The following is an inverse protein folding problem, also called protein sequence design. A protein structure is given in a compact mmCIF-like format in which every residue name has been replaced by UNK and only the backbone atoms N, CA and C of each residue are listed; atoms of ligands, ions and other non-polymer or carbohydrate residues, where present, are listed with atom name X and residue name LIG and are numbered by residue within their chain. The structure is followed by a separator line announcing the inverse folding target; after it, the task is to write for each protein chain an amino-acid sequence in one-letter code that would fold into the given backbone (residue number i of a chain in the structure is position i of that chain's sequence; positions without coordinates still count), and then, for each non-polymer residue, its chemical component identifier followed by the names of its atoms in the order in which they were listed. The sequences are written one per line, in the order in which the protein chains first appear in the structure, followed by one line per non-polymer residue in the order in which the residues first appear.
data_IF_989518452820
#
_entry.id   IF_989518452820
#
_cell.length_a   1.000
_cell.length_b   1.000
_cell.length_c   1.000
_cell.angle_alpha   90.00
_cell.angle_beta   90.00
_cell.angle_gamma   90.00
#
_symmetry.space_group_name_H-M   'P 1'
#
loop_
_entity.id
_entity.type
_entity.pdbx_description
1 polymer ?
#
# COMPACT_ATOMS: atom_id res chain seq x y z
N UNK A 1 -15.74 -82.98 -1.71
CA UNK A 1 -15.16 -81.68 -0.69
C UNK A 1 -14.32 -80.29 -1.12
N UNK A 2 -15.07 -79.86 -0.90
CA UNK A 2 -15.08 -78.21 -1.84
C UNK A 2 -14.07 -76.99 -1.17
N UNK A 3 -13.28 -76.77 -1.91
CA UNK A 3 -11.80 -76.32 -2.10
C UNK A 3 -12.58 -74.17 -1.13
N UNK A 4 -12.64 -74.39 -0.04
CA UNK A 4 -12.56 -73.09 0.40
C UNK A 4 -11.49 -72.21 0.10
N UNK A 5 -11.78 -71.02 -0.84
CA UNK A 5 -11.52 -70.12 -0.71
C UNK A 5 -11.05 -68.92 0.44
N UNK A 6 -10.30 -68.53 0.70
CA UNK A 6 -9.96 -67.93 2.21
C UNK A 6 -10.13 -66.67 1.28
N UNK A 7 -10.82 -65.81 1.62
CA UNK A 7 -11.13 -64.22 1.27
C UNK A 7 -10.56 -63.78 2.31
N UNK A 8 -8.91 -63.40 2.15
CA UNK A 8 -8.48 -62.75 3.36
C UNK A 8 -9.10 -61.20 3.03
N UNK A 9 -9.95 -60.76 4.25
CA UNK A 9 -10.46 -59.76 4.32
C UNK A 9 -9.30 -58.37 5.06
N UNK A 10 -8.56 -58.65 4.08
CA UNK A 10 -8.10 -56.88 4.15
C UNK A 10 -9.06 -55.94 3.54
N UNK A 11 -9.92 -55.63 4.37
CA UNK A 11 -10.35 -54.15 4.32
C UNK A 11 -9.53 -53.14 4.35
N UNK A 12 -8.79 -52.97 2.82
CA UNK A 12 -7.80 -51.63 3.12
C UNK A 12 -8.38 -50.70 3.78
N UNK A 13 -8.03 -50.45 4.66
CA UNK A 13 -8.81 -49.46 5.61
C UNK A 13 -8.53 -47.63 4.45
N UNK A 14 -9.53 -47.74 4.19
CA UNK A 14 -10.58 -46.47 3.06
C UNK A 14 -9.44 -45.53 3.65
N UNK A 15 -8.85 -44.72 2.95
CA UNK A 15 -7.77 -43.58 3.39
C UNK A 15 -8.40 -42.89 4.44
N UNK A 16 -8.20 -42.32 5.55
CA UNK A 16 -8.97 -41.64 6.74
C UNK A 16 -8.83 -40.53 6.03
N UNK A 17 -10.09 -39.70 5.51
CA UNK A 17 -10.45 -38.39 5.16
C UNK A 17 -9.95 -37.52 5.79
N UNK A 18 -8.51 -36.89 5.95
CA UNK A 18 -8.06 -35.91 6.18
C UNK A 18 -9.48 -35.09 6.62
N UNK A 19 -9.43 -35.22 8.21
CA UNK A 19 -10.36 -33.94 8.68
C UNK A 19 -9.79 -32.31 8.14
N UNK A 20 -11.53 -32.04 7.28
CA UNK A 20 -10.99 -30.92 6.59
C UNK A 20 -11.28 -29.79 8.33
N UNK A 21 -9.84 -29.73 8.12
CA UNK A 21 -9.48 -28.24 9.03
C UNK A 21 -9.40 -27.13 8.72
N UNK A 22 -10.01 -26.09 9.20
CA UNK A 22 -9.83 -24.79 8.46
C UNK A 22 -8.51 -24.39 8.43
N UNK A 23 -8.19 -23.65 7.42
CA UNK A 23 -6.53 -23.26 6.71
C UNK A 23 -6.59 -22.23 7.75
N UNK A 24 -7.35 -21.74 8.24
CA UNK A 24 -6.89 -19.98 8.91
C UNK A 24 -6.08 -20.75 10.48
N UNK A 25 -6.34 -21.74 11.03
CA UNK A 25 -5.98 -22.36 12.09
C UNK A 25 -4.07 -22.99 12.33
N UNK A 26 -4.36 -22.64 10.78
CA UNK A 26 -2.33 -23.02 10.63
C UNK A 26 -1.61 -21.52 10.49
N UNK A 27 -2.32 -20.36 10.36
CA UNK A 27 -1.79 -19.11 10.19
C UNK A 27 -1.13 -18.46 11.55
N UNK A 28 -0.39 -18.14 10.93
CA UNK A 28 -0.03 -17.36 12.58
C UNK A 28 -0.08 -15.51 12.07
N UNK A 29 0.02 -15.26 12.81
CA UNK A 29 -0.26 -13.53 12.61
C UNK A 29 1.43 -12.66 12.92
N UNK A 30 1.96 -11.63 11.61
CA UNK A 30 2.99 -10.91 12.37
C UNK A 30 2.58 -9.53 11.82
N UNK A 31 3.17 -8.83 12.73
CA UNK A 31 3.24 -7.31 12.61
C UNK A 31 4.21 -6.31 11.98
N UNK A 32 3.66 -5.58 10.67
CA UNK A 32 4.59 -4.64 10.24
C UNK A 32 5.06 -3.68 10.61
N UNK A 33 5.82 -3.00 10.72
CA UNK A 33 7.09 -2.30 11.39
C UNK A 33 7.43 -1.51 10.17
N UNK A 34 7.04 -0.52 10.52
CA UNK A 34 7.94 0.96 9.66
C UNK A 34 9.19 1.12 10.09
N UNK A 35 10.14 1.58 9.39
CA UNK A 35 11.36 2.29 10.18
C UNK A 35 10.74 3.75 10.74
N UNK A 36 12.07 4.51 11.59
CA UNK A 36 11.84 5.45 12.67
C UNK A 36 11.97 6.97 11.56
N UNK A 37 12.34 6.37 10.53
CA UNK A 37 11.85 7.87 9.09
C UNK A 37 10.40 8.41 9.33
N UNK A 38 9.68 7.27 9.71
CA UNK A 38 8.15 7.63 10.05
C UNK A 38 8.02 7.70 11.38
N UNK A 39 6.95 8.63 11.45
CA UNK A 39 5.93 8.95 12.87
C UNK A 39 5.65 7.56 13.65
N UNK A 40 4.53 7.18 12.72
CA UNK A 40 3.74 5.60 13.52
C UNK A 40 4.61 4.65 12.65
N UNK A 41 4.84 4.15 13.68
CA UNK A 41 5.24 2.82 13.63
C UNK A 41 5.02 1.22 13.30
N UNK A 42 3.52 1.47 13.55
CA UNK A 42 2.54 0.29 12.93
C UNK A 42 1.42 0.69 12.23
N UNK A 43 1.93 -0.04 10.92
CA UNK A 43 1.40 -0.51 9.54
C UNK A 43 0.34 -0.71 9.30
N UNK A 44 0.55 -2.27 10.02
CA UNK A 44 -0.28 -3.58 10.21
C UNK A 44 0.02 -4.83 10.59
N UNK A 45 -0.92 -5.71 9.95
CA UNK A 45 -0.89 -7.18 10.28
C UNK A 45 -0.88 -7.95 9.33
N UNK A 46 0.07 -8.89 8.89
CA UNK A 46 -0.40 -9.73 8.05
C UNK A 46 -0.25 -11.40 8.42
N UNK A 47 -0.93 -12.47 7.79
CA UNK A 47 -1.13 -13.93 8.06
C UNK A 47 -0.22 -14.45 7.14
N UNK A 48 0.46 -15.75 7.83
CA UNK A 48 1.51 -16.63 7.32
C UNK A 48 1.31 -17.53 7.64
N UNK A 49 1.46 -18.61 7.09
CA UNK A 49 1.23 -20.08 7.17
C UNK A 49 2.66 -20.41 8.12
N UNK A 50 2.00 -20.99 9.67
CA UNK A 50 3.46 -21.58 10.91
C UNK A 50 4.34 -22.57 9.91
N UNK A 51 5.31 -22.12 10.31
CA UNK A 51 6.38 -22.65 10.42
C UNK A 51 6.47 -24.09 10.29
N UNK A 52 6.70 -25.12 9.59
CA UNK A 52 6.24 -26.44 9.68
C UNK A 52 7.09 -27.30 8.27
N UNK A 53 7.54 -28.66 8.70
CA UNK A 53 8.83 -29.27 8.47
C UNK A 53 9.90 -28.35 7.47
N UNK A 54 10.06 -28.50 6.28
CA UNK A 54 11.27 -28.04 5.61
C UNK A 54 10.48 -26.21 5.40
N UNK A 55 9.49 -25.44 5.32
CA UNK A 55 8.83 -24.43 4.71
C UNK A 55 8.86 -23.90 6.13
N UNK A 56 9.64 -22.92 6.00
CA UNK A 56 10.11 -21.63 7.24
C UNK A 56 8.72 -20.14 7.16
N UNK A 57 8.14 -19.56 8.03
CA UNK A 57 7.25 -19.15 7.73
C UNK A 57 8.33 -17.57 6.99
N UNK A 58 9.29 -17.39 7.89
CA UNK A 58 9.96 -16.07 7.51
C UNK A 58 10.53 -15.88 6.09
N UNK A 59 10.76 -17.31 5.52
CA UNK A 59 11.13 -16.97 4.15
C UNK A 59 10.38 -16.52 2.89
N UNK A 60 8.76 -16.71 3.68
CA UNK A 60 7.73 -16.59 3.02
C UNK A 60 7.26 -14.90 3.03
N UNK A 61 7.55 -14.58 4.24
CA UNK A 61 7.41 -12.94 4.87
C UNK A 61 8.54 -12.09 4.13
N UNK A 62 9.96 -12.53 4.34
CA UNK A 62 11.21 -11.82 3.66
C UNK A 62 10.93 -11.39 2.35
N UNK A 63 10.59 -10.41 1.78
CA UNK A 63 11.25 -9.83 0.45
C UNK A 63 9.75 -8.84 -0.64
N UNK A 64 8.70 -9.60 0.59
CA UNK A 64 7.49 -8.93 0.61
C UNK A 64 7.23 -7.47 0.86
N UNK A 65 6.31 -6.75 -0.26
CA UNK A 65 6.35 -5.56 0.03
C UNK A 65 4.74 -4.98 -0.19
N UNK A 66 5.02 -4.05 1.22
CA UNK A 66 3.23 -3.54 1.38
C UNK A 66 3.40 -1.82 0.58
N UNK A 67 2.25 -1.63 0.50
CA UNK A 67 1.94 -0.73 -0.45
C UNK A 67 1.21 -0.10 0.81
N UNK A 68 1.20 1.42 1.32
CA UNK A 68 0.83 2.38 2.70
C UNK A 68 0.86 3.50 1.92
N UNK A 69 -0.28 4.62 2.40
CA UNK A 69 -0.50 5.78 2.36
C UNK A 69 0.45 6.47 3.14
N UNK A 70 1.48 7.65 2.77
CA UNK A 70 1.92 8.27 3.75
C UNK A 70 1.26 9.05 4.59
N UNK A 71 0.17 9.64 4.81
CA UNK A 71 -0.77 9.91 5.31
C UNK A 71 -0.76 9.02 6.78
N UNK A 72 -1.18 7.76 6.40
CA UNK A 72 -1.22 6.91 7.72
C UNK A 72 -0.15 6.34 8.12
N UNK A 73 1.39 6.89 7.72
CA UNK A 73 2.68 6.53 7.98
C UNK A 73 2.73 8.02 9.46
N UNK A 74 2.56 9.24 8.51
CA UNK A 74 2.71 10.33 8.97
C UNK A 74 1.32 11.02 9.56
N UNK A 75 0.37 10.75 10.41
CA UNK A 75 -0.54 11.59 11.02
C UNK A 75 -1.37 12.46 10.07
N UNK A 76 -0.91 12.96 8.69
CA UNK A 76 -1.20 14.19 7.89
C UNK A 76 -1.89 13.83 6.87
N UNK A 77 -3.08 14.01 6.52
CA UNK A 77 -3.89 13.90 5.24
C UNK A 77 -3.47 14.76 3.91
N UNK A 78 -3.00 15.60 4.50
CA UNK A 78 -1.84 16.26 3.08
C UNK A 78 -1.26 15.53 2.44
N UNK A 79 -0.92 14.55 3.17
CA UNK A 79 0.05 13.43 2.33
C UNK A 79 -0.90 12.12 1.77
N UNK A 80 -2.10 12.37 1.58
CA UNK A 80 -2.47 11.24 1.34
C UNK A 80 -2.46 10.71 0.05
N UNK A 81 -2.01 11.15 -0.93
CA UNK A 81 -2.10 10.85 -2.24
C UNK A 81 -0.71 9.90 -2.91
N UNK A 82 0.35 9.81 -1.56
CA UNK A 82 1.56 9.51 -1.60
C UNK A 82 1.44 8.24 -1.25
N UNK A 83 1.58 6.92 -2.02
CA UNK A 83 2.11 5.74 -1.57
C UNK A 83 3.42 5.35 -1.17
N UNK A 84 3.30 4.93 -0.19
CA UNK A 84 4.79 4.32 0.05
C UNK A 84 5.03 3.00 0.48
N UNK A 85 6.41 2.18 -0.78
CA UNK A 85 6.24 0.93 -0.85
C UNK A 85 7.55 0.49 0.17
N UNK A 86 6.91 -0.67 1.41
CA UNK A 86 8.14 -0.85 2.16
C UNK A 86 8.22 -2.41 1.58
N UNK A 87 9.76 -2.85 2.30
CA UNK A 87 9.54 -4.05 1.79
C UNK A 87 10.11 -4.86 2.97
N UNK A 88 9.75 -5.86 3.49
CA UNK A 88 10.42 -6.79 4.33
C UNK A 88 11.43 -7.25 4.04
N UNK A 89 12.58 -6.78 5.24
CA UNK A 89 14.17 -7.33 4.89
C UNK A 89 14.67 -8.36 5.75
N UNK A 90 13.87 -8.55 7.34
CA UNK A 90 14.37 -8.93 7.79
C UNK A 90 12.80 -9.04 9.36
N UNK A 91 13.01 -9.98 10.25
CA UNK A 91 11.47 -10.43 11.07
C UNK A 91 12.39 -10.54 12.46
N UNK A 92 12.14 -10.11 13.23
CA UNK A 92 12.57 -10.28 14.74
C UNK A 92 11.21 -10.77 15.23
N UNK A 93 10.92 -12.14 15.70
CA UNK A 93 10.00 -12.77 16.38
C UNK A 93 8.80 -12.63 15.95
N UNK A 94 7.87 -11.98 16.11
CA UNK A 94 6.38 -11.53 15.35
C UNK A 94 6.24 -10.00 14.43
N UNK A 95 7.48 -9.39 14.88
CA UNK A 95 7.61 -8.50 13.80
C UNK A 95 8.14 -8.38 12.63
N UNK A 96 8.06 -7.87 11.24
CA UNK A 96 8.51 -7.58 10.39
C UNK A 96 9.11 -6.38 10.34
N UNK A 97 10.66 -6.07 10.00
CA UNK A 97 11.17 -5.18 9.78
C UNK A 97 11.81 -4.68 8.56
N UNK A 98 10.85 -3.68 8.05
CA UNK A 98 10.66 -2.56 6.70
C UNK A 98 11.66 -2.15 6.15
N UNK A 99 12.07 -1.85 5.11
CA UNK A 99 12.95 -1.13 4.73
C UNK A 99 12.27 -0.10 3.52
N UNK A 100 12.30 0.85 2.82
CA UNK A 100 11.79 1.77 2.01
C UNK A 100 12.27 1.06 0.44
N UNK A 101 11.48 0.95 -0.03
CA UNK A 101 11.78 0.42 -1.51
C UNK A 101 11.29 1.23 -2.69
N UNK A 102 10.12 2.10 -2.18
CA UNK A 102 9.76 3.13 -3.45
C UNK A 102 8.55 3.88 -2.60
N UNK A 103 8.60 4.65 -3.61
CA UNK A 103 7.19 5.86 -3.60
C UNK A 103 6.35 6.06 -4.84
N UNK A 104 5.16 6.15 -4.73
CA UNK A 104 4.16 6.09 -6.04
C UNK A 104 3.22 7.59 -5.75
N UNK A 105 2.32 7.98 -6.63
CA UNK A 105 0.85 8.53 -6.46
C UNK A 105 0.03 7.82 -6.74
N UNK A 106 -1.37 8.36 -6.22
CA UNK A 106 -2.15 7.92 -6.42
C UNK A 106 -2.73 8.20 -7.83
N UNK A 107 -3.66 7.34 -8.17
CA UNK A 107 -3.83 7.78 -9.57
C UNK A 107 -4.75 8.93 -9.79
N UNK A 108 -5.74 9.30 -9.02
CA UNK A 108 -6.86 10.47 -8.56
C UNK A 108 -6.21 11.75 -8.49
N UNK A 109 -4.93 11.92 -7.97
CA UNK A 109 -3.91 12.87 -8.33
C UNK A 109 -3.41 13.31 -9.22
N UNK A 110 -2.90 12.24 -9.85
CA UNK A 110 -1.84 12.11 -11.11
C UNK A 110 -2.85 12.89 -12.09
N UNK A 111 -4.25 12.07 -12.11
CA UNK A 111 -5.34 12.49 -12.90
C UNK A 111 -5.82 14.16 -12.86
N UNK A 112 -5.88 14.87 -11.41
CA UNK A 112 -6.62 15.83 -10.96
C UNK A 112 -5.87 16.95 -11.34
N UNK A 113 -4.11 16.87 -11.20
CA UNK A 113 -2.85 17.42 -12.01
C UNK A 113 -2.74 17.84 -12.78
N UNK A 114 -3.23 17.00 -13.80
CA UNK A 114 -2.74 16.85 -15.19
C UNK A 114 -4.21 17.71 -16.21
N UNK A 115 -4.41 18.90 -16.13
CA UNK A 115 -5.04 19.38 -16.87
C UNK A 115 -4.95 20.61 -18.03
N UNK A 116 -5.65 20.68 -18.93
CA UNK A 116 -5.76 21.43 -19.98
C UNK A 116 -4.99 22.82 -20.11
N UNK A 117 -4.30 23.33 -21.23
CA UNK A 117 -3.95 24.65 -21.07
C UNK A 117 -2.76 25.13 -20.22
N UNK A 118 -1.99 24.17 -19.91
CA UNK A 118 -0.82 24.25 -19.37
C UNK A 118 0.26 22.80 -20.17
N UNK A 119 1.64 23.65 -19.90
CA UNK A 119 2.82 22.26 -20.05
C UNK A 119 3.11 21.32 -19.18
N UNK A 120 2.93 20.31 -19.54
CA UNK A 120 3.66 19.38 -18.52
C UNK A 120 5.01 19.02 -18.75
N UNK A 121 5.78 19.31 -17.85
CA UNK A 121 7.56 18.78 -17.92
C UNK A 121 7.70 18.01 -16.55
N UNK A 122 8.01 16.81 -17.55
CA UNK A 122 8.86 15.65 -17.07
C UNK A 122 10.31 15.38 -17.26
N UNK A 123 11.01 14.83 -16.05
CA UNK A 123 12.03 14.46 -15.60
C UNK A 123 12.41 13.34 -15.05
N UNK A 124 13.13 12.18 -15.24
CA UNK A 124 13.73 11.26 -14.77
C UNK A 124 15.31 10.92 -14.77
N UNK A 125 15.52 10.53 -13.57
CA UNK A 125 17.11 10.40 -13.22
C UNK A 125 17.64 9.61 -12.70
N UNK A 126 18.42 8.64 -12.85
CA UNK A 126 19.12 7.96 -11.99
C UNK A 126 19.91 7.68 -11.08
N UNK A 127 19.75 7.74 -10.38
CA UNK A 127 21.15 8.14 -8.98
C UNK A 127 21.70 7.00 -7.98
N UNK A 128 22.23 7.01 -7.97
CA UNK A 128 23.44 6.33 -6.40
C UNK A 128 23.44 7.06 -5.52
N UNK A 129 23.00 6.75 -4.40
CA UNK A 129 22.71 6.79 -3.13
C UNK A 129 24.36 6.68 -2.29
N UNK A 130 24.43 7.57 -1.34
CA UNK A 130 26.11 7.13 -0.49
C UNK A 130 25.85 5.75 0.43
N UNK A 131 24.93 5.02 0.20
CA UNK A 131 24.49 3.89 0.83
C UNK A 131 24.31 2.57 -0.29
N UNK A 132 25.24 2.88 -1.41
CA UNK A 132 24.83 2.73 -2.68
C UNK A 132 23.84 1.79 -3.41
N UNK A 133 22.44 2.32 -2.62
CA UNK A 133 21.62 2.06 -3.52
C UNK A 133 21.18 2.81 -4.53
N UNK A 134 21.11 1.69 -6.06
CA UNK A 134 20.60 2.90 -7.32
C UNK A 134 19.01 3.04 -7.22
N UNK A 135 18.74 4.26 -7.27
CA UNK A 135 17.00 4.90 -7.43
C UNK A 135 17.15 5.25 -8.93
N UNK A 136 15.37 5.20 -9.33
CA UNK A 136 15.18 6.24 -10.31
C UNK A 136 14.32 6.84 -10.18
N UNK A 137 14.60 7.84 -10.04
CA UNK A 137 13.63 9.39 -10.02
C UNK A 137 12.81 9.63 -10.67
N UNK A 138 11.22 9.85 -10.64
CA UNK A 138 10.27 10.26 -11.97
C UNK A 138 10.18 12.01 -11.26
N UNK A 139 10.11 13.31 -11.69
CA UNK A 139 9.91 14.32 -11.36
C UNK A 139 9.25 15.18 -12.03
N UNK A 140 7.74 15.45 -11.97
CA UNK A 140 6.77 16.34 -12.37
C UNK A 140 6.56 17.44 -12.10
N UNK A 141 6.39 18.68 -13.07
CA UNK A 141 6.10 19.89 -12.83
C UNK A 141 5.13 20.09 -14.64
N UNK A 142 4.02 21.32 -13.82
CA UNK A 142 2.97 22.05 -14.55
C UNK A 142 3.44 23.33 -14.63
N UNK A 143 3.56 24.38 -15.66
CA UNK A 143 3.59 25.25 -15.72
C UNK A 143 2.31 26.35 -15.10
N UNK A 144 2.54 27.38 -14.31
CA UNK A 144 1.94 28.32 -13.74
C UNK A 144 1.54 29.78 -14.18
N UNK A 145 0.19 29.71 -14.29
CA UNK A 145 -0.45 31.37 -14.66
C UNK A 145 -0.14 32.42 -13.94
N UNK A 146 0.47 33.08 -14.54
CA UNK A 146 0.60 34.69 -13.76
C UNK A 146 -0.36 35.42 -13.36
N UNK A 147 -0.49 35.62 -12.04
CA UNK A 147 -1.53 37.07 -11.93
C UNK A 147 -1.57 37.67 -13.16
N UNK A 148 -3.11 38.40 -13.40
CA UNK A 148 -2.96 39.63 -14.94
C UNK A 148 -2.45 39.03 -16.14
N UNK A 149 -2.79 37.07 -16.59
CA UNK A 149 -2.54 36.78 -17.87
C UNK A 149 -3.58 36.50 -18.89
N UNK A 150 -3.75 37.33 -19.28
CA UNK A 150 -5.24 37.80 -20.36
C UNK A 150 -5.27 36.35 -21.12
N UNK A 151 -3.79 35.57 -21.87
CA UNK A 151 -3.96 34.62 -21.99
C UNK A 151 -4.65 33.30 -21.37
N UNK A 152 -5.53 32.55 -22.06
CA UNK A 152 -6.05 31.19 -21.21
C UNK A 152 -4.63 30.02 -20.95
N UNK A 153 -4.17 30.24 -22.08
CA UNK A 153 -3.37 29.19 -22.15
C UNK A 153 -1.88 29.51 -21.45
N UNK A 154 -1.34 28.41 -20.75
CA UNK A 154 0.46 28.87 -19.86
C UNK A 154 1.02 27.97 -20.82
N UNK A 155 1.45 27.68 -22.31
CA UNK A 155 2.35 26.80 -22.87
C UNK A 155 3.89 27.44 -22.90
N UNK A 156 4.75 26.99 -22.22
CA UNK A 156 6.43 26.95 -21.85
C UNK A 156 6.98 26.84 -23.26
N UNK A 157 7.83 27.56 -24.19
CA UNK A 157 8.79 27.68 -24.90
C UNK A 157 9.55 25.65 -24.65
N UNK A 158 9.69 24.99 -25.81
CA UNK A 158 10.64 23.93 -26.21
C UNK A 158 12.09 24.16 -25.62
N UNK A 159 12.24 25.17 -25.46
CA UNK A 159 14.04 25.35 -25.20
C UNK A 159 14.07 26.02 -23.57
N UNK A 160 12.77 26.52 -23.10
CA UNK A 160 12.14 26.80 -21.86
C UNK A 160 12.42 25.15 -21.07
N UNK A 161 11.43 24.64 -22.06
CA UNK A 161 11.54 23.05 -21.37
C UNK A 161 12.83 22.54 -20.84
N UNK A 162 13.85 22.50 -22.17
CA UNK A 162 14.96 21.70 -22.22
C UNK A 162 15.36 22.37 -20.86
N UNK A 163 15.57 23.64 -20.44
CA UNK A 163 16.58 24.22 -19.19
C UNK A 163 15.49 23.76 -18.35
N UNK A 164 14.54 23.52 -18.10
CA UNK A 164 14.08 23.19 -16.48
C UNK A 164 13.95 22.08 -16.72
N UNK A 165 14.61 21.49 -17.49
CA UNK A 165 14.53 19.74 -17.41
C UNK A 165 16.07 20.03 -17.01
N UNK A 166 16.96 20.55 -17.39
CA UNK A 166 18.28 20.00 -16.71
C UNK A 166 18.50 20.66 -15.85
N UNK A 167 17.65 21.74 -15.13
CA UNK A 167 17.83 22.43 -13.64
C UNK A 167 17.23 21.53 -12.70
N UNK A 168 15.93 20.57 -13.10
CA UNK A 168 15.42 19.34 -12.28
C UNK A 168 16.27 18.23 -11.99
N UNK A 169 17.25 18.17 -13.34
CA UNK A 169 17.95 16.57 -13.20
C UNK A 169 18.98 17.31 -12.38
N UNK A 170 19.77 18.03 -12.30
CA UNK A 170 21.02 18.56 -11.52
C UNK A 170 20.58 19.15 -9.75
N UNK A 171 19.65 19.70 -9.72
CA UNK A 171 19.10 19.22 -8.19
C UNK A 171 18.55 17.76 -7.53
N UNK A 172 18.04 17.05 -8.20
CA UNK A 172 17.63 15.81 -7.86
C UNK A 172 18.68 15.33 -7.55
N UNK A 173 20.03 15.29 -8.59
CA UNK A 173 20.99 14.50 -8.69
C UNK A 173 21.80 15.24 -7.32
N UNK A 174 22.13 16.20 -7.24
CA UNK A 174 22.75 16.74 -5.77
C UNK A 174 22.29 16.32 -4.82
N UNK A 175 20.97 16.52 -4.16
CA UNK A 175 19.83 16.29 -3.64
C UNK A 175 20.08 14.97 -3.16
N UNK A 176 20.22 13.86 -4.32
CA UNK A 176 19.95 12.32 -3.59
C UNK A 176 21.24 11.88 -3.84
N UNK A 177 22.40 11.74 -4.17
CA UNK A 177 23.85 11.67 -4.53
C UNK A 177 24.58 11.58 -3.42
N UNK A 178 24.21 12.70 -1.87
CA UNK A 178 25.20 13.20 -1.32
C UNK A 178 24.37 12.55 -0.16
N UNK A 179 23.05 11.89 0.11
CA UNK A 179 22.53 11.54 1.43
C UNK A 179 22.27 9.91 1.13
N UNK A 180 22.21 9.31 2.40
CA UNK A 180 21.63 7.99 2.69
C UNK A 180 20.13 7.78 2.74
N UNK A 181 19.79 6.53 2.08
CA UNK A 181 18.23 6.49 1.49
C UNK A 181 17.64 7.13 2.45
N UNK A 182 17.81 6.43 4.04
CA UNK A 182 17.30 7.38 4.96
C UNK A 182 16.84 9.19 5.17
N UNK A 183 17.70 9.43 4.91
CA UNK A 183 17.91 10.80 4.50
C UNK A 183 17.35 11.37 3.52
N UNK A 184 16.84 10.65 2.25
CA UNK A 184 16.74 10.66 1.26
C UNK A 184 14.81 10.90 1.13
N UNK A 185 14.72 9.76 2.17
CA UNK A 185 13.21 9.87 2.75
C UNK A 185 12.85 10.79 3.26
N UNK A 186 13.83 11.40 4.02
CA UNK A 186 13.16 12.94 5.36
C UNK A 186 13.12 13.93 4.24
N UNK A 187 13.78 13.95 3.44
CA UNK A 187 13.69 15.11 2.11
C UNK A 187 12.44 14.90 1.32
N UNK A 188 11.96 13.44 1.15
CA UNK A 188 11.57 13.10 0.53
C UNK A 188 9.69 13.72 0.51
N UNK A 189 9.40 13.48 1.98
CA UNK A 189 8.33 12.99 2.92
C UNK A 189 7.93 15.06 2.63
N UNK A 190 8.44 16.17 3.11
CA UNK A 190 8.12 17.21 3.32
C UNK A 190 8.55 17.83 2.19
N UNK A 191 8.28 17.67 0.87
CA UNK A 191 8.40 18.02 -0.45
C UNK A 191 9.74 18.56 -1.20
N UNK A 192 10.89 19.12 0.10
CA UNK A 192 12.27 19.79 0.06
C UNK A 192 12.76 19.72 -1.50
N UNK A 193 12.59 18.79 -2.22
CA UNK A 193 13.24 18.75 -3.68
C UNK A 193 12.51 20.15 -4.45
N UNK A 194 11.09 19.28 -4.25
CA UNK A 194 10.02 19.77 -5.52
C UNK A 194 10.18 21.47 -4.95
N UNK A 195 10.37 22.19 -3.63
CA UNK A 195 10.45 23.37 -3.56
C UNK A 195 11.38 24.14 -3.96
N UNK A 196 12.59 23.04 -3.49
CA UNK A 196 14.01 23.59 -4.53
C UNK A 196 13.56 24.00 -6.07
N UNK A 197 13.59 22.96 -6.77
CA UNK A 197 13.23 23.00 -7.91
C UNK A 197 12.23 24.09 -8.64
N UNK A 198 11.20 24.23 -7.76
CA UNK A 198 10.11 25.48 -8.31
C UNK A 198 10.79 26.79 -8.10
N UNK A 199 11.61 26.63 -6.46
CA UNK A 199 12.14 28.32 -6.52
C UNK A 199 13.71 28.38 -7.77
N UNK A 200 13.96 27.66 -8.27
CA UNK A 200 15.70 27.70 -8.96
C UNK A 200 15.34 27.62 -10.24
N UNK A 201 13.84 27.26 -10.83
CA UNK A 201 13.27 27.54 -12.05
C UNK A 201 12.48 29.03 -12.77
N UNK A 202 11.93 29.50 -11.54
CA UNK A 202 11.41 30.99 -11.31
C UNK A 202 11.66 31.78 -12.42
N UNK A 203 13.09 31.89 -12.29
CA UNK A 203 13.83 32.87 -13.70
C UNK A 203 13.77 32.31 -14.90
N UNK A 204 13.81 31.46 -15.08
CA UNK A 204 13.04 30.40 -16.47
C UNK A 204 11.60 30.72 -16.74
N UNK A 205 10.67 30.12 -16.32
CA UNK A 205 9.16 30.11 -16.57
C UNK A 205 8.78 29.62 -15.24
N UNK A 206 7.64 30.17 -14.32
CA UNK A 206 6.93 30.10 -12.83
C UNK A 206 5.95 28.35 -13.17
N UNK A 207 6.82 27.98 -11.95
CA UNK A 207 6.09 26.27 -12.06
C UNK A 207 5.25 26.08 -10.96
N UNK A 208 4.30 25.52 -10.71
CA UNK A 208 3.49 24.84 -9.89
C UNK A 208 3.39 23.19 -10.06
N UNK A 209 2.73 23.01 -8.67
CA UNK A 209 2.48 21.40 -8.86
C UNK A 209 3.87 20.55 -8.71
N UNK A 210 5.18 20.92 -8.56
CA UNK A 210 6.33 20.25 -8.41
C UNK A 210 6.51 19.14 -7.72
N UNK A 211 6.33 17.62 -7.78
CA UNK A 211 7.03 16.45 -7.10
C UNK A 211 7.50 15.59 -7.80
N UNK A 212 8.06 14.91 -7.17
CA UNK A 212 8.73 13.22 -6.89
C UNK A 212 7.41 12.63 -7.47
N UNK A 213 6.95 12.76 -8.52
CA UNK A 213 6.21 11.35 -9.27
C UNK A 213 5.78 9.96 -8.34
N UNK A 214 7.57 9.89 -8.61
CA UNK A 214 7.42 8.13 -8.68
C UNK A 214 8.76 7.64 -8.37
N UNK A 215 9.56 7.21 -7.18
CA UNK A 215 11.04 6.68 -6.91
C UNK A 215 11.06 5.18 -6.88
N UNK A 216 11.74 4.70 -7.48
CA UNK A 216 11.72 2.77 -7.82
C UNK A 216 13.15 2.36 -7.45
N UNK A 217 13.26 1.91 -6.60
CA UNK A 217 14.64 0.94 -6.28
C UNK A 217 14.78 0.29 -7.15
N UNK A 218 15.99 0.18 -7.98
CA UNK A 218 16.64 -0.71 -9.30
C UNK A 218 17.90 -1.98 -8.62
N UNK A 219 18.71 -1.20 -8.11
CA UNK A 219 19.93 -1.87 -7.03
C UNK A 219 19.41 -1.73 -5.74
N UNK A 220 19.70 -2.85 -4.98
CA UNK A 220 19.74 -2.70 -3.45
C UNK A 220 21.48 -3.44 -3.30
N UNK A 221 21.58 -2.54 -1.78
CA UNK A 221 23.20 -3.42 -1.72
C UNK A 221 23.29 -4.42 -1.21
N UNK A 222 24.03 -4.53 -0.69
CA UNK A 222 24.55 -6.10 0.03
C UNK A 222 23.57 -5.82 1.32
N UNK A 223 23.04 -6.94 1.64
CA UNK A 223 21.94 -6.75 2.76
C UNK A 223 23.12 -6.91 4.38
N UNK A 224 22.91 -5.66 4.89
CA UNK A 224 23.32 -5.36 6.69
C UNK A 224 22.31 -5.42 7.56
N UNK A 225 22.63 -6.49 8.67
CA UNK A 225 21.94 -6.42 9.77
C UNK A 225 21.90 -4.97 10.58
N UNK A 226 23.11 -4.70 10.64
CA UNK A 226 23.53 -3.54 11.67
C UNK A 226 22.72 -2.15 11.38
N UNK A 227 22.58 -1.69 10.02
CA UNK A 227 21.71 -0.39 9.32
C UNK A 227 20.35 -0.76 9.64
N UNK A 228 19.90 -1.83 9.06
CA UNK A 228 18.38 -2.51 9.17
C UNK A 228 17.96 -2.07 11.16
N UNK A 229 18.70 -2.91 11.48
CA UNK A 229 18.64 -2.72 13.27
C UNK A 229 18.58 -1.04 13.80
N UNK A 230 19.50 -0.10 13.05
CA UNK A 230 19.93 1.04 13.40
C UNK A 230 18.61 1.88 12.86
N UNK A 231 18.17 1.59 11.79
CA UNK A 231 16.82 2.13 11.11
C UNK A 231 15.29 1.87 12.38
N UNK A 232 15.32 1.05 13.14
CA UNK A 232 14.52 0.39 14.08
C UNK A 232 14.74 0.79 15.07
N UNK A 233 15.51 0.99 15.55
CA UNK A 233 15.83 1.40 17.16
C UNK A 233 15.27 0.73 18.11
N UNK A 234 15.14 -0.70 17.49
CA UNK A 234 14.71 -1.35 18.72
C UNK A 234 15.58 -2.28 19.62
N UNK A 235 16.91 -1.60 19.47
CA UNK A 235 18.30 -2.12 20.60
C UNK A 235 18.34 -1.32 21.77
N UNK A 236 17.40 -0.61 22.08
CA UNK A 236 17.97 0.33 23.17
C UNK A 236 16.41 0.55 23.30
N UNK A 237 15.79 -0.40 23.68
CA UNK A 237 14.55 -0.80 25.02
C UNK A 237 14.72 -0.36 26.73
N UNK A 238 15.35 0.82 27.14
CA UNK A 238 14.67 0.55 28.20
C UNK A 238 15.53 0.09 29.24
N UNK A 239 17.10 0.79 29.28
CA UNK A 239 17.94 0.51 30.22
C UNK A 239 18.30 2.34 30.67
N UNK A 240 17.15 3.55 30.69
CA UNK A 240 17.99 4.52 31.06
C UNK A 240 16.49 4.52 32.15
N UNK A 241 16.83 3.83 33.66
CA UNK A 241 15.88 4.18 34.99
C UNK A 241 15.89 5.08 35.29
N UNK A 242 14.60 5.44 35.27
CA UNK A 242 13.58 6.70 35.49
C UNK A 242 14.24 7.28 37.00
N UNK A 243 14.55 8.05 36.91
CA UNK A 243 15.36 8.51 38.45
C UNK A 243 14.14 9.06 39.35
N UNK A 244 14.11 8.03 39.78
CA UNK A 244 12.81 8.15 41.23
C UNK A 244 13.38 9.28 42.15
N UNK A 245 13.28 10.40 42.50
CA UNK A 245 13.41 11.67 42.70
C UNK A 245 13.04 10.88 44.53
N UNK A 246 13.80 10.66 45.31
CA UNK A 246 14.12 10.28 46.50
C UNK A 246 13.72 11.17 47.49
N UNK A 247 12.73 11.86 47.74
CA UNK A 247 11.83 12.53 48.84
C UNK A 247 11.96 11.73 50.50
N UNK A 248 12.89 12.17 51.10
CA UNK A 248 13.17 11.91 52.53
C UNK A 248 11.64 11.44 53.72
N UNK A 249 12.06 10.54 54.16
CA UNK A 249 11.37 10.25 55.02
C UNK A 249 10.88 11.57 56.59
N UNK A 250 9.68 11.66 56.40
CA UNK A 250 9.11 11.97 58.15
C UNK A 250 7.80 11.66 58.15
N UNK A 251 8.06 10.28 59.23
CA UNK A 251 7.06 10.29 60.22
C UNK A 251 5.95 11.26 60.94
N UNK A 252 5.02 11.71 61.27
CA UNK A 252 4.32 12.15 62.62
C UNK A 252 3.19 12.11 61.96
N UNK A 253 2.28 11.46 62.62
CA UNK A 253 0.56 11.92 62.95
C UNK A 253 1.00 13.47 63.63
N UNK A 254 0.02 14.50 62.92
CA UNK A 254 -0.17 15.37 63.87
C UNK A 254 -1.45 15.98 62.95
N UNK A 255 -2.60 16.09 63.29
CA UNK A 255 -4.24 16.43 62.98
C UNK A 255 -4.05 17.89 63.10
N UNK A 256 -3.91 18.69 62.42
CA UNK A 256 -4.45 19.79 61.80
C UNK A 256 -5.57 20.55 61.57
N UNK A 257 -6.42 21.32 62.82
CA UNK A 257 -7.14 21.83 62.87
C UNK A 257 -7.39 23.04 62.09
N UNK A 258 -8.14 23.23 61.07
CA UNK A 258 -8.50 24.35 60.38
C UNK A 258 -9.86 24.98 60.77
N UNK A 259 -9.97 26.38 61.28
CA UNK A 259 -11.66 26.75 61.64
C UNK A 259 -12.51 27.03 60.94
N UNK A 260 -13.43 26.99 60.69
CA UNK A 260 -14.96 27.84 60.00
C UNK A 260 -14.42 29.31 59.95
N UNK A 261 -15.23 29.44 58.29
CA UNK A 261 -14.85 30.14 57.56
C UNK A 261 -16.13 30.05 56.45
N UNK A 262 -17.34 30.72 56.76
CA UNK A 262 -18.34 30.57 55.91
C UNK A 262 -18.36 31.62 54.28
N UNK A 263 -18.94 30.45 53.12
CA UNK A 263 -18.98 31.02 52.02
C UNK A 263 -18.52 31.04 50.44
N UNK A 264 -18.88 30.21 49.79
CA UNK A 264 -19.00 30.10 48.29
C UNK A 264 -18.19 29.02 47.31
N UNK A 265 -18.15 28.29 46.75
CA UNK A 265 -19.06 28.13 45.64
C UNK A 265 -18.92 26.94 45.42
N UNK A 266 -19.39 25.90 45.28
CA UNK A 266 -19.66 24.45 44.21
C UNK A 266 -18.64 24.32 43.17
N UNK A 267 -17.57 23.68 43.21
CA UNK A 267 -16.66 23.10 41.30
C UNK A 267 -17.89 22.53 41.16
N UNK A 268 -17.75 22.09 39.70
CA UNK A 268 -18.76 21.65 39.07
C UNK A 268 -17.72 19.97 38.84
N UNK A 269 -17.94 19.02 39.49
CA UNK A 269 -17.20 17.97 39.06
C UNK A 269 -17.96 17.18 38.50
N UNK A 270 -18.20 16.76 37.12
CA UNK A 270 -18.66 15.93 36.41
C UNK A 270 -19.53 14.52 36.72
N UNK A 271 -20.88 14.57 36.50
CA UNK A 271 -21.77 13.64 37.21
C UNK A 271 -21.15 12.19 36.58
N UNK A 272 -20.09 12.10 36.70
CA UNK A 272 -19.87 10.62 35.89
C UNK A 272 -18.90 10.24 36.63
N UNK A 273 -17.86 10.58 37.87
CA UNK A 273 -16.35 10.38 38.17
C UNK A 273 -16.93 9.92 39.86
N UNK A 274 -18.15 10.39 40.57
CA UNK A 274 -18.67 10.63 41.40
C UNK A 274 -19.55 9.52 42.07
N UNK A 275 -19.57 8.04 42.36
CA UNK A 275 -20.09 7.40 43.07
C UNK A 275 -19.79 6.20 43.74
N UNK A 276 -19.48 6.77 45.01
CA UNK A 276 -19.43 5.77 46.13
C UNK A 276 -21.47 5.70 46.42
N UNK A 277 -21.28 4.01 46.15
CA UNK A 277 -23.47 4.03 46.38
C UNK A 277 -23.26 4.12 47.87
N UNK A 278 -24.50 3.75 47.96
CA UNK A 278 -24.85 3.98 49.38
C UNK A 278 -24.13 3.11 50.39
N UNK A 279 -24.11 3.67 51.96
CA UNK A 279 -23.20 3.52 52.79
C UNK A 279 -23.86 1.53 53.26
N UNK A 280 -22.91 0.55 53.17
CA UNK A 280 -23.09 -0.86 53.03
C UNK A 280 -24.01 -1.82 51.72
N UNK A 281 -23.54 -0.76 50.43
CA UNK A 281 -23.44 -1.72 49.43
C UNK A 281 -21.98 -2.28 49.07
N UNK A 282 -21.81 -3.36 48.89
CA UNK A 282 -20.43 -4.10 48.14
C UNK A 282 -20.26 -3.69 47.12
N UNK A 283 -19.25 -3.08 46.86
CA UNK A 283 -18.80 -2.52 45.11
C UNK A 283 -18.59 -3.56 44.41
N UNK A 284 -18.75 -4.94 44.72
CA UNK A 284 -18.56 -6.32 43.64
C UNK A 284 -19.89 -6.95 43.75
N UNK A 285 -20.87 -6.16 44.57
CA UNK A 285 -21.96 -7.33 43.72
C UNK A 285 -23.07 -7.18 42.84
N UNK A 286 -23.40 -7.58 42.14
CA UNK A 286 -24.20 -7.52 40.88
C UNK A 286 -25.62 -7.27 41.61
N UNK A 287 -26.24 -6.53 41.18
CA UNK A 287 -27.85 -6.27 41.00
C UNK A 287 -28.48 -7.61 40.70
N UNK A 288 -29.15 -8.79 41.70
CA UNK A 288 -29.88 -9.85 41.41
C UNK A 288 -29.25 -10.81 40.93
N UNK A 289 -27.95 -10.74 41.71
CA UNK A 289 -27.14 -11.76 41.54
C UNK A 289 -27.12 -12.76 39.99
N UNK A 290 -27.18 -11.42 39.13
CA UNK A 290 -27.53 -11.51 38.35
C UNK A 290 -28.20 -11.93 36.78
N UNK A 291 -29.84 -12.33 37.65
CA UNK A 291 -30.94 -12.45 37.37
C UNK A 291 -32.07 -11.63 37.03
N UNK A 292 -31.86 -11.10 35.74
CA UNK A 292 -33.31 -9.84 36.00
C UNK A 292 -32.96 -9.14 34.58
N UNK A 293 -34.25 -8.83 33.73
CA UNK A 293 -34.37 -8.00 32.54
C UNK A 293 -33.25 -7.02 32.42
N UNK A 294 -32.08 -7.74 31.19
CA UNK A 294 -30.40 -7.48 30.82
C UNK A 294 -29.72 -8.18 31.11
N UNK A 295 -29.74 -9.34 32.02
CA UNK A 295 -28.34 -10.07 32.43
C UNK A 295 -29.45 -11.28 31.72
N UNK A 296 -28.79 -12.46 31.20
CA UNK A 296 -29.79 -13.93 31.01
C UNK A 296 -29.54 -14.71 31.80
N UNK A 297 -31.25 -15.23 32.01
CA UNK A 297 -31.62 -15.53 33.11
C UNK A 297 -30.82 -16.70 34.22
N UNK A 298 -31.09 -17.56 34.79
CA UNK A 298 -30.11 -18.51 35.79
C UNK A 298 -29.88 -19.64 34.89
N UNK A 299 -29.04 -20.25 35.60
CA UNK A 299 -28.45 -21.72 35.05
C UNK A 299 -29.53 -22.38 35.26
N UNK A 300 -30.20 -23.18 34.48
CA UNK A 300 -31.49 -23.92 34.66
C UNK A 300 -32.85 -23.33 34.05
N UNK A 301 -32.73 -22.42 33.76
CA UNK A 301 -33.92 -22.02 32.97
C UNK A 301 -34.19 -22.01 31.42
N UNK A 302 -32.68 -22.41 31.04
CA UNK A 302 -33.22 -23.15 29.64
C UNK A 302 -33.55 -24.66 29.69
N UNK A 303 -33.55 -25.31 30.54
CA UNK A 303 -34.30 -26.64 30.68
C UNK A 303 -36.46 -26.62 30.33
N UNK A 304 -36.27 -25.52 30.82
CA UNK A 304 -37.92 -25.72 30.11
C UNK A 304 -38.54 -25.24 28.82
N UNK A 305 -37.71 -24.92 28.05
CA UNK A 305 -38.12 -24.28 26.63
C UNK A 305 -38.12 -25.24 25.61
N UNK A 306 -38.77 -26.59 25.65
CA UNK A 306 -38.33 -28.08 25.02
C UNK A 306 -39.77 -28.24 24.86
N UNK A 307 -40.72 -27.53 24.38
CA UNK A 307 -41.87 -27.66 23.74
C UNK A 307 -42.08 -27.01 22.40
N UNK A 308 -41.59 -27.70 21.56
CA UNK A 308 -41.19 -27.64 20.08
C UNK A 308 -42.69 -27.55 19.84
N UNK A 309 -43.05 -26.75 19.11
CA UNK A 309 -44.39 -26.44 18.27
C UNK A 309 -44.15 -26.42 16.76
N UNK A 310 -44.29 -27.89 15.92
CA UNK A 310 -44.14 -27.78 14.51
C UNK A 310 -44.87 -27.23 13.59
N UNK A 311 -45.75 -25.90 14.35
CA UNK A 311 -46.85 -25.41 12.77
C UNK A 311 -46.68 -23.93 12.77
N UNK A 312 -45.85 -23.27 13.52
CA UNK A 312 -45.46 -21.95 13.20
C UNK A 312 -44.49 -21.50 11.57
N UNK A 313 -45.40 -21.10 11.04
CA UNK A 313 -44.55 -20.62 9.38
C UNK A 313 -43.49 -19.45 9.62
N UNK A 314 -42.53 -19.62 9.59
CA UNK A 314 -41.55 -18.27 9.79
C UNK A 314 -41.82 -16.98 9.05
N UNK A 315 -41.76 -16.21 9.83
CA UNK A 315 -41.67 -14.57 9.26
C UNK A 315 -40.92 -14.43 8.82
N UNK A 316 -40.90 -13.85 7.45
CA UNK A 316 -39.67 -13.16 6.37
C UNK A 316 -38.53 -13.26 6.82
N UNK A 317 -37.68 -14.54 6.00
CA UNK A 317 -36.44 -13.80 5.43
C UNK A 317 -36.29 -13.35 4.12
N UNK A 318 -35.54 -12.14 3.76
CA UNK A 318 -35.47 -11.55 2.38
C UNK A 318 -34.60 -12.55 1.66
N UNK A 319 -34.84 -13.94 1.84
CA UNK A 319 -33.72 -14.25 0.56
C UNK A 319 -35.04 -14.93 -0.24
N UNK A 320 -35.27 -14.19 -1.11
CA UNK A 320 -36.37 -14.24 -2.47
C UNK A 320 -35.39 -15.32 -3.09
N UNK A 321 -34.52 -16.31 -3.24
CA UNK A 321 -34.34 -17.22 -4.95
C UNK A 321 -35.67 -17.25 -5.72
N UNK A 322 -35.96 -16.01 -6.68
CA UNK A 322 -36.79 -16.21 -7.39
C UNK A 322 -35.48 -15.92 -8.70
N UNK A 323 -35.37 -16.91 -9.51
CA UNK A 323 -35.61 -17.04 -11.18
C UNK A 323 -34.53 -16.17 -11.59
N UNK A 324 -33.25 -16.73 -11.68
CA UNK A 324 -32.32 -16.30 -12.40
C UNK A 324 -32.29 -17.17 -13.62
N UNK A 325 -33.54 -17.36 -14.32
CA UNK A 325 -33.46 -17.90 -15.61
C UNK A 325 -33.51 -16.83 -16.77
N UNK A 326 -34.26 -15.71 -16.82
CA UNK A 326 -34.78 -14.80 -18.10
C UNK A 326 -34.04 -13.64 -17.85
N UNK A 327 -33.02 -13.56 -17.81
CA UNK A 327 -32.33 -12.10 -17.83
C UNK A 327 -30.82 -12.39 -19.02
N UNK A 328 -30.98 -12.32 -20.12
CA UNK A 328 -30.06 -12.12 -21.45
C UNK A 328 -29.04 -10.85 -20.78
N UNK A 329 -27.77 -10.91 -20.42
CA UNK A 329 -26.92 -9.72 -19.93
C UNK A 329 -26.66 -9.46 -21.40
N UNK A 330 -26.55 -7.95 -21.86
CA UNK A 330 -26.38 -7.47 -23.03
C UNK A 330 -24.40 -7.63 -23.55
N UNK A 331 -23.72 -8.88 -22.75
CA UNK A 331 -22.44 -9.08 -22.58
C UNK A 331 -22.18 -10.14 -23.37
N UNK A 332 -23.28 -11.27 -24.14
CA UNK A 332 -23.16 -12.07 -24.78
C UNK A 332 -23.61 -12.51 -25.96
N UNK A 333 -23.73 -10.72 -26.72
CA UNK A 333 -23.76 -11.06 -28.03
C UNK A 333 -22.65 -11.31 -28.38
N UNK A 334 -22.37 -12.70 -28.87
CA UNK A 334 -21.54 -13.33 -30.23
C UNK A 334 -21.21 -12.08 -31.29
N UNK A 335 -20.49 -11.05 -31.15
CA UNK A 335 -19.95 -10.49 -32.32
C UNK A 335 -18.97 -11.77 -33.18
N UNK A 336 -20.12 -12.66 -34.69
CA UNK A 336 -19.11 -12.57 -35.83
C UNK A 336 -17.73 -12.01 -36.15
N UNK A 337 -17.00 -12.57 -36.05
CA UNK A 337 -15.64 -11.84 -36.09
C UNK A 337 -16.02 -11.53 -37.70
N UNK A 338 -15.76 -10.41 -38.34
CA UNK A 338 -15.56 -10.04 -39.61
C UNK A 338 -15.13 -11.14 -40.51
N UNK A 339 -15.12 -11.73 -41.27
CA UNK A 339 -15.16 -13.05 -41.94
C UNK A 339 -14.42 -11.77 -43.22
N UNK A 340 -12.95 -11.28 -43.88
CA UNK A 340 -12.40 -11.31 -44.55
C UNK A 340 -12.54 -11.79 -46.07
N UNK A 341 -13.30 -11.64 -46.89
CA UNK A 341 -12.94 -12.35 -48.01
C UNK A 341 -11.78 -12.31 -48.62
N UNK A 342 -10.62 -13.15 -48.21
CA UNK A 342 -9.77 -12.99 -49.22
C UNK A 342 -10.16 -13.88 -50.53
N UNK A 343 -10.21 -13.28 -51.23
CA UNK A 343 -10.19 -13.47 -52.80
C UNK A 343 -8.88 -14.46 -53.05
N UNK A 344 -9.23 -15.93 -52.75
CA UNK A 344 -8.33 -17.17 -53.51
C UNK A 344 -8.14 -16.40 -55.20
N UNK A 345 -7.37 -15.93 -55.33
CA UNK A 345 -6.48 -15.98 -56.93
C UNK A 345 -5.71 -17.20 -56.90
N UNK A 346 -6.65 -18.26 -57.75
CA UNK A 346 -7.10 -19.76 -57.63
C UNK A 346 -5.70 -20.19 -57.90
N UNK A 347 -5.44 -21.28 -57.69
CA UNK A 347 -4.43 -22.83 -57.48
C UNK A 347 -4.01 -22.73 -59.31
N UNK A 348 -2.45 -22.53 -59.50
CA UNK A 348 -2.26 -23.09 -60.47
C UNK A 348 -0.41 -23.78 -60.00
N UNK A 349 -0.96 -25.20 -60.38
CA UNK A 349 -0.41 -26.57 -59.62
C UNK A 349 1.21 -26.73 -60.01
N UNK A 350 2.04 -27.17 -59.15
CA UNK A 350 3.23 -27.92 -59.08
C UNK A 350 4.27 -27.50 -60.57
N UNK A 351 5.23 -27.72 -59.80
CA UNK A 351 6.44 -27.96 -60.64
C UNK A 351 7.86 -27.66 -60.08
N UNK A 352 9.00 -28.46 -59.64
CA UNK A 352 10.06 -28.69 -59.30
C UNK A 352 10.83 -27.96 -60.57
N UNK A 353 11.97 -27.58 -60.58
CA UNK A 353 13.35 -27.74 -61.09
C UNK A 353 14.35 -26.12 -62.01
N UNK A 354 15.30 -25.91 -61.55
CA UNK A 354 16.33 -25.54 -62.05
C UNK A 354 16.05 -24.84 -63.38
N UNK A 355 16.06 -23.95 -64.03
CA UNK A 355 17.01 -23.38 -65.34
C UNK A 355 17.46 -21.56 -65.05
N UNK A 356 18.25 -21.65 -65.37
CA UNK A 356 19.47 -20.43 -66.25
C UNK A 356 19.18 -20.08 -67.59
N UNK A 357 18.80 -19.02 -68.32
CA UNK A 357 18.83 -18.35 -68.99
C UNK A 357 19.36 -16.61 -68.90
N UNK A 358 20.12 -16.04 -69.76
CA UNK A 358 20.25 -14.55 -70.14
C UNK A 358 19.25 -14.36 -70.96
N UNK A 359 19.09 -13.45 -71.74
CA UNK A 359 19.95 -12.48 -72.49
C UNK A 359 19.21 -11.58 -72.70
N UNK A 360 19.66 -10.22 -72.66
CA UNK A 360 19.59 -8.71 -73.80
C UNK A 360 18.82 -8.38 -74.26
N UNK A 361 18.56 -7.05 -75.23
CA UNK A 361 19.24 -6.00 -74.97
C UNK A 361 17.92 -4.77 -75.83
N UNK A 362 18.39 -4.07 -75.61
CA UNK A 362 18.04 -2.30 -76.66
C UNK A 362 18.08 -1.13 -76.09
N UNK A 363 19.11 -0.68 -76.55
CA UNK A 363 19.35 0.72 -76.57
C UNK A 363 18.41 1.50 -77.50
N UNK A 364 18.18 3.10 -76.59
CA UNK A 364 18.40 3.98 -77.84
C UNK A 364 17.94 5.47 -76.65
N UNK A 365 19.13 6.12 -76.67
CA UNK A 365 19.70 7.55 -77.59
C UNK A 365 18.52 8.38 -77.03
N UNK A 366 18.92 9.42 -76.09
CA UNK A 366 18.24 11.11 -75.66
C UNK A 366 19.24 11.62 -75.00
N UNK A 367 19.92 12.27 -75.32
CA UNK A 367 20.76 14.05 -74.73
C UNK A 367 19.80 14.45 -73.64
N UNK A 368 20.79 14.61 -72.52
CA UNK A 368 21.93 15.70 -72.29
C UNK A 368 21.60 17.20 -72.00
N UNK A 369 21.86 17.73 -70.85
CA UNK A 369 22.08 18.90 -70.29
C UNK A 369 20.97 19.60 -69.66
N UNK A 370 20.65 20.52 -68.86
CA UNK A 370 22.10 21.02 -68.24
C UNK A 370 21.66 21.84 -67.18
N UNK A 371 22.19 21.50 -65.96
CA UNK A 371 22.21 22.88 -64.97
C UNK A 371 21.37 23.50 -63.86
N UNK A 372 21.34 23.41 -62.65
CA UNK A 372 21.60 24.57 -61.59
C UNK A 372 20.60 25.09 -60.81
N UNK A 373 20.99 24.83 -59.67
CA UNK A 373 20.78 26.13 -58.63
C UNK A 373 19.12 26.97 -58.56
N UNK A 374 18.52 26.36 -57.33
CA UNK A 374 18.80 27.48 -56.24
C UNK A 374 18.01 26.93 -54.57
N UNK A 375 19.01 27.27 -53.71
CA UNK A 375 18.66 27.51 -52.31
C UNK A 375 17.38 28.95 -52.46
N UNK A 376 16.23 28.54 -51.87
CA UNK A 376 15.63 29.48 -50.98
C UNK A 376 14.89 28.69 -49.94
#
# INVERSE_FOLDING_TARGET
MAVGKNKRLSKGKKGIKKRTVDPFTRKDEYSVKAPSTFQTRDVGKTLVNRTSGLKNANDSLKGRIFEVSLADLQNDEDHAFRKVKLRVDEIQGKNCLTNFHGLDFTTDKLRSLVRKWQTLIEANITVKTTDDYLLRLFAIAFTKRRPNQIKKTTYAASSQIRAIRKKMVEIIQREASTCTLSQLTHKLIPEVIGREIEKSTQGIYPLQNVHIRKVKLLKSPKFDLGALLALHGESATDDKGQKVELTRSHKSNDREHQAEGVTGTRDNIPRYFAKSGPTDADPRKTKKDGGGKGNWGRSGDEMQDTDYSFANARRHSNSSTQGLADFNTKFEAFEPEPVFEEEDIGDMAVGNGNAVTKVESASSNGSAADRDGRKY
#
